data_IF_300653299593
#
_entry.id   IF_300653299593
#
_cell.length_a   1.000
_cell.length_b   1.000
_cell.length_c   1.000
_cell.angle_alpha   90.00
_cell.angle_beta   90.00
_cell.angle_gamma   90.00
#
_symmetry.space_group_name_H-M   'P 1'
#
loop_
_entity.id
_entity.type
_entity.pdbx_description
1 polymer ?
#
# COMPACT_ATOMS: atom_id res chain seq x y z
N UNK A 1 13.02 -20.40 3.38
CA UNK A 1 12.06 -19.88 2.58
C UNK A 1 10.71 -19.63 3.65
N UNK A 2 10.58 -18.68 4.23
CA UNK A 2 10.39 -18.30 5.85
C UNK A 2 8.78 -17.15 5.52
N UNK A 3 8.27 -18.00 4.84
CA UNK A 3 6.70 -17.56 4.14
C UNK A 3 5.68 -17.57 5.54
N UNK A 4 5.90 -17.63 6.62
CA UNK A 4 5.29 -18.25 7.56
C UNK A 4 5.00 -16.85 8.62
N UNK A 5 5.88 -16.32 8.63
CA UNK A 5 5.36 -14.50 9.45
C UNK A 5 4.83 -13.39 9.14
N UNK A 6 5.24 -12.94 7.78
CA UNK A 6 4.04 -12.14 7.31
C UNK A 6 2.60 -11.82 6.85
N UNK A 7 2.30 -13.09 6.75
CA UNK A 7 0.66 -13.45 6.82
C UNK A 7 -0.08 -13.01 7.95
N UNK A 8 0.61 -13.37 9.67
CA UNK A 8 -0.41 -12.75 10.32
C UNK A 8 0.14 -11.01 10.57
N UNK A 9 0.90 -10.86 9.98
CA UNK A 9 1.12 -8.92 9.96
C UNK A 9 -0.07 -8.78 9.43
N UNK A 10 -0.88 -9.26 8.05
CA UNK A 10 -2.22 -8.73 7.41
C UNK A 10 -3.25 -9.14 8.15
N UNK A 11 -3.33 -10.50 9.25
CA UNK A 11 -4.30 -10.92 9.81
C UNK A 11 -5.27 -10.16 10.14
N UNK A 12 -6.35 -9.81 10.32
CA UNK A 12 -7.36 -8.68 10.54
C UNK A 12 -7.33 -7.42 10.77
N UNK A 13 -6.37 -7.28 9.49
CA UNK A 13 -5.96 -5.89 9.20
C UNK A 13 -6.85 -5.45 7.80
N UNK A 14 -7.36 -4.02 7.91
CA UNK A 14 -8.09 -3.48 6.88
C UNK A 14 -7.01 -2.50 5.70
N UNK A 15 -6.78 -3.50 4.61
CA UNK A 15 -5.54 -2.89 3.98
C UNK A 15 -6.41 -2.13 2.72
N UNK A 16 -6.10 -0.98 2.25
CA UNK A 16 -6.90 -0.01 1.31
C UNK A 16 -5.63 -0.56 0.18
N UNK A 17 -6.11 -0.64 -1.42
CA UNK A 17 -6.09 -0.75 -2.66
C UNK A 17 -5.76 0.26 -3.26
N UNK A 18 -4.87 0.90 -4.00
CA UNK A 18 -5.22 2.00 -4.54
C UNK A 18 -4.36 1.85 -5.81
N UNK A 19 -4.85 1.50 -6.82
CA UNK A 19 -4.26 0.98 -8.19
C UNK A 19 -5.24 1.25 -9.43
N UNK A 20 -4.73 1.46 -10.76
CA UNK A 20 -5.68 2.15 -11.67
C UNK A 20 -5.36 0.45 -12.94
N UNK A 21 -4.41 -0.73 -12.17
CA UNK A 21 -4.69 -1.26 -13.20
C UNK A 21 -5.70 -2.67 -12.26
N UNK A 22 -6.95 -2.68 -12.85
CA UNK A 22 -7.73 -3.64 -11.70
C UNK A 22 -7.32 -4.93 -11.91
N UNK A 23 -6.86 -5.58 -12.55
CA UNK A 23 -5.83 -6.85 -12.60
C UNK A 23 -5.20 -7.69 -11.54
N UNK A 24 -4.26 -6.73 -11.72
CA UNK A 24 -3.32 -6.26 -10.70
C UNK A 24 -3.61 -5.96 -8.98
N UNK A 25 -4.58 -5.15 -8.67
CA UNK A 25 -5.28 -4.92 -7.73
C UNK A 25 -6.29 -6.27 -7.18
N UNK A 26 -6.75 -7.00 -8.09
CA UNK A 26 -7.57 -8.04 -8.09
C UNK A 26 -6.83 -9.27 -7.31
N UNK A 27 -5.48 -9.81 -8.08
CA UNK A 27 -4.26 -10.26 -7.31
C UNK A 27 -3.98 -10.44 -6.40
N UNK A 28 -3.60 -8.74 -6.07
CA UNK A 28 -3.16 -8.41 -4.44
C UNK A 28 -3.96 -8.82 -3.55
N UNK A 29 -5.14 -8.23 -4.24
CA UNK A 29 -6.63 -8.54 -3.34
C UNK A 29 -6.71 -9.38 -2.79
N UNK A 30 -6.67 -10.70 -3.56
CA UNK A 30 -7.15 -12.42 -3.55
C UNK A 30 -6.21 -12.85 -2.15
N UNK A 31 -4.40 -12.69 -2.81
CA UNK A 31 -3.57 -13.03 -2.07
C UNK A 31 -3.50 -12.61 -0.34
N UNK A 32 -4.19 -10.72 -0.29
CA UNK A 32 -4.07 -10.61 1.14
C UNK A 32 -5.44 -11.03 2.31
N UNK A 33 -6.74 -11.48 1.07
CA UNK A 33 -7.46 -12.10 1.95
C UNK A 33 -7.50 -13.18 1.92
N UNK A 34 -6.47 -14.05 1.24
CA UNK A 34 -5.42 -15.68 1.85
C UNK A 34 -4.99 -15.48 3.27
N UNK A 35 -4.34 -13.88 3.21
CA UNK A 35 -3.61 -13.91 4.63
C UNK A 35 -4.44 -13.51 5.76
N UNK A 36 -5.62 -13.39 5.42
CA UNK A 36 -6.56 -13.41 6.66
C UNK A 36 -6.73 -11.27 7.02
N UNK A 37 -6.42 -10.72 5.67
CA UNK A 37 -6.82 -8.78 5.81
C UNK A 37 -7.77 -8.99 4.91
N UNK A 38 -8.64 -7.65 5.18
CA UNK A 38 -9.80 -7.40 4.76
C UNK A 38 -9.62 -6.15 3.90
N UNK A 39 -9.63 -6.41 2.64
CA UNK A 39 -9.26 -5.36 1.48
C UNK A 39 -10.33 -4.24 1.15
N UNK A 40 -9.71 -3.22 1.30
CA UNK A 40 -10.92 -2.22 1.17
C UNK A 40 -10.23 -1.24 -0.42
N UNK A 41 -11.48 -0.77 -1.06
CA UNK A 41 -10.91 -1.03 -2.49
C UNK A 41 -11.44 -2.15 -3.48
N UNK A 42 -10.68 -2.13 -4.46
CA UNK A 42 -9.49 -1.39 -5.02
C UNK A 42 -10.13 -0.11 -5.78
N UNK A 43 -9.06 0.98 -5.53
CA UNK A 43 -9.81 2.60 -5.96
C UNK A 43 -8.82 2.47 -7.54
N UNK A 44 -9.30 2.90 -8.31
CA UNK A 44 -8.80 3.54 -9.67
C UNK A 44 -8.37 4.39 -9.94
N UNK A 45 -8.38 5.39 -9.26
CA UNK A 45 -7.95 6.65 -8.98
C UNK A 45 -7.98 7.47 -7.47
N UNK A 46 -7.22 8.64 -7.42
CA UNK A 46 -7.28 9.47 -6.06
C UNK A 46 -8.88 9.39 -5.75
N UNK A 47 -9.63 10.30 -6.10
CA UNK A 47 -10.99 10.76 -5.94
C UNK A 47 -11.60 9.44 -5.18
N UNK A 48 -11.58 8.35 -5.83
CA UNK A 48 -12.37 6.59 -4.71
C UNK A 48 -11.25 6.53 -3.80
N UNK A 49 -10.43 6.67 -3.88
CA UNK A 49 -9.18 6.36 -2.50
C UNK A 49 -10.03 7.05 -1.20
N UNK A 50 -9.97 8.34 -1.76
CA UNK A 50 -10.43 9.28 -0.28
C UNK A 50 -11.39 9.38 0.26
N UNK A 51 -12.42 8.59 -0.97
CA UNK A 51 -14.60 8.33 -0.72
C UNK A 51 -14.08 6.67 0.55
N UNK A 52 -13.17 6.17 0.16
CA UNK A 52 -12.93 5.16 0.27
C UNK A 52 -12.39 4.86 1.99
N UNK A 53 -11.13 6.03 2.19
CA UNK A 53 -10.99 6.28 3.39
C UNK A 53 -11.74 6.86 4.02
N UNK A 54 -12.35 7.88 3.57
CA UNK A 54 -13.45 8.42 4.49
C UNK A 54 -14.42 7.40 4.94
N UNK A 55 -15.20 6.54 3.89
CA UNK A 55 -16.04 5.92 5.16
C UNK A 55 -15.75 4.71 5.34
N UNK A 56 -14.54 4.12 5.37
CA UNK A 56 -14.25 2.48 5.33
C UNK A 56 -12.80 2.79 6.61
N UNK A 57 -12.78 2.22 7.69
CA UNK A 57 -11.70 2.32 8.81
C UNK A 57 -10.45 1.70 7.85
N UNK A 58 -9.40 2.33 7.63
CA UNK A 58 -8.31 1.54 6.67
C UNK A 58 -7.30 1.62 7.84
N UNK A 59 -6.96 -0.01 8.62
CA UNK A 59 -5.56 -0.01 9.11
C UNK A 59 -3.84 0.67 8.27
N UNK A 60 -4.08 0.19 7.06
CA UNK A 60 -2.99 0.49 6.31
C UNK A 60 -3.64 0.40 4.94
N UNK A 61 -2.52 1.34 3.54
CA UNK A 61 -2.62 1.71 2.37
C UNK A 61 -1.54 1.02 1.64
N UNK A 62 -1.98 0.31 0.34
CA UNK A 62 -0.93 0.06 -0.66
C UNK A 62 -1.53 0.94 -1.76
N UNK A 63 -0.73 2.31 -2.44
CA UNK A 63 -0.70 3.02 -3.11
C UNK A 63 0.04 2.98 -4.72
N UNK A 64 -0.29 2.52 -5.81
CA UNK A 64 0.75 3.08 -6.92
C UNK A 64 0.95 4.22 -6.81
N UNK A 65 2.24 4.90 -7.37
CA UNK A 65 2.56 6.11 -7.65
C UNK A 65 1.91 6.88 -8.58
N UNK A 66 1.73 5.97 -9.92
CA UNK A 66 1.26 6.87 -11.16
C UNK A 66 -0.48 5.86 -11.13
N UNK A 67 -1.46 6.72 -11.50
CA UNK A 67 -2.93 6.31 -11.21
C UNK A 67 -2.89 6.85 -12.75
N UNK A 68 -2.32 5.71 -13.70
CA UNK A 68 -2.37 6.33 -14.81
C UNK A 68 -1.67 7.56 -15.48
N UNK A 69 -2.48 9.04 -15.46
CA UNK A 69 -2.08 9.79 -15.60
C UNK A 69 -1.71 11.41 -14.59
N UNK A 70 -2.30 10.26 -13.07
CA UNK A 70 -2.55 10.80 -12.35
C UNK A 70 -1.54 10.32 -11.27
N UNK A 71 -1.27 10.94 -9.78
CA UNK A 71 0.00 10.89 -9.08
C UNK A 71 -1.07 10.79 -7.37
N UNK A 72 -1.05 9.69 -7.63
CA UNK A 72 -1.68 9.36 -5.35
C UNK A 72 -1.20 10.17 -4.48
N UNK A 73 -0.48 11.13 -4.64
CA UNK A 73 0.06 12.10 -3.66
C UNK A 73 -0.92 12.11 -2.98
N UNK A 74 -2.47 13.37 -3.03
CA UNK A 74 -3.25 13.52 -2.54
C UNK A 74 -3.49 12.46 -1.85
N UNK A 75 -3.86 11.42 -1.79
CA UNK A 75 -4.39 10.22 -1.04
C UNK A 75 -3.17 9.98 0.07
N UNK A 76 -2.34 9.65 -0.35
CA UNK A 76 -1.08 9.99 0.63
C UNK A 76 -0.97 10.79 1.66
N UNK A 77 -1.29 11.92 1.36
CA UNK A 77 -1.08 13.22 1.97
C UNK A 77 -2.51 13.05 3.35
N UNK A 78 -3.72 12.32 2.72
CA UNK A 78 -5.07 12.31 3.41
C UNK A 78 -4.70 11.10 4.40
N UNK A 79 -3.84 10.16 4.18
CA UNK A 79 -3.42 9.20 5.27
C UNK A 79 -2.38 9.60 6.23
N UNK A 80 -1.39 10.29 5.58
CA UNK A 80 -0.47 11.11 6.82
C UNK A 80 -0.87 11.83 7.69
N UNK A 81 -2.25 12.32 7.42
CA UNK A 81 -3.61 13.23 8.14
C UNK A 81 -4.00 12.50 8.89
N UNK A 82 -4.18 11.12 8.63
CA UNK A 82 -4.62 10.21 9.96
C UNK A 82 -3.96 9.25 10.18
N UNK A 83 -2.91 9.52 10.22
CA UNK A 83 -1.58 8.50 10.60
C UNK A 83 -2.05 7.13 10.61
N UNK A 84 -2.33 7.18 9.30
CA UNK A 84 -2.22 5.81 8.72
C UNK A 84 -1.09 5.02 8.52
N UNK A 85 -0.84 4.31 8.26
CA UNK A 85 0.48 3.73 7.47
C UNK A 85 0.45 2.75 5.94
N UNK A 86 1.19 3.87 5.14
CA UNK A 86 1.36 3.16 3.78
C UNK A 86 2.43 2.65 2.93
N UNK A 87 2.29 2.39 2.22
CA UNK A 87 3.14 1.98 1.42
C UNK A 87 2.91 2.31 -0.24
N UNK A 88 3.99 2.74 -0.92
CA UNK A 88 4.22 2.96 -2.21
C UNK A 88 4.70 1.78 -3.24
N UNK A 89 3.52 1.68 -3.85
CA UNK A 89 3.98 0.43 -4.77
C UNK A 89 4.36 0.34 -5.84
N UNK A 90 4.92 0.98 -6.62
CA UNK A 90 5.31 1.08 -8.40
C UNK A 90 5.97 0.36 -8.62
N UNK A 91 6.13 0.33 -10.40
CA UNK A 91 6.93 -0.26 -10.92
C UNK A 91 8.05 0.65 -11.65
N UNK A 92 7.93 2.13 -11.23
CA UNK A 92 8.98 3.10 -11.99
C UNK A 92 10.09 3.09 -10.69
N UNK A 93 10.82 4.11 -11.33
CA UNK A 93 12.14 4.58 -10.12
C UNK A 93 11.64 5.12 -8.81
N UNK A 94 11.69 4.94 -7.80
CA UNK A 94 11.15 5.56 -6.20
C UNK A 94 12.08 6.96 -5.91
N UNK A 95 12.94 7.35 -6.98
CA UNK A 95 13.46 8.50 -7.04
C UNK A 95 12.68 9.84 -7.42
N UNK A 96 11.42 9.39 -7.75
CA UNK A 96 10.16 10.26 -8.30
C UNK A 96 9.30 10.59 -7.45
N UNK A 97 9.33 10.25 -6.01
CA UNK A 97 8.65 9.82 -4.60
C UNK A 97 9.30 10.90 -3.96
N UNK A 98 8.99 12.44 -3.30
CA UNK A 98 9.63 13.10 -2.75
C UNK A 98 9.75 12.68 -1.25
N UNK A 99 11.05 12.75 -0.78
CA UNK A 99 11.31 12.17 0.30
C UNK A 99 10.73 13.01 1.61
N UNK A 100 9.92 13.73 1.47
CA UNK A 100 8.96 14.48 2.07
C UNK A 100 7.87 13.32 3.07
N UNK A 101 7.75 12.14 1.90
CA UNK A 101 6.38 10.92 2.74
C UNK A 101 7.24 10.93 3.64
N UNK A 102 6.34 10.42 5.24
CA UNK A 102 6.61 9.36 5.96
C UNK A 102 6.46 7.64 5.09
N UNK A 103 5.41 7.22 4.35
CA UNK A 103 5.45 5.89 3.54
C UNK A 103 6.94 5.82 3.33
N UNK A 104 6.89 3.89 3.34
CA UNK A 104 7.70 3.51 2.21
C UNK A 104 7.71 3.60 1.14
N UNK A 105 8.35 3.31 0.33
CA UNK A 105 8.76 3.66 -1.10
C UNK A 105 9.12 1.95 -1.66
N UNK A 106 8.42 1.22 -2.11
CA UNK A 106 9.00 0.04 -2.67
C UNK A 106 8.72 -0.18 -4.30
N UNK A 107 9.96 -0.20 -4.68
CA UNK A 107 10.25 -0.18 -6.37
C UNK A 107 9.42 -1.76 -7.33
N UNK A 108 8.57 -1.84 -6.82
CA UNK A 108 8.03 -3.25 -6.82
C UNK A 108 6.51 -3.00 -6.91
N UNK A 109 6.08 -3.97 -8.20
CA UNK A 109 4.50 -4.09 -7.92
C UNK A 109 3.63 -4.61 -6.76
N UNK A 110 2.58 -3.97 -6.34
CA UNK A 110 1.56 -4.15 -5.78
C UNK A 110 0.98 -6.41 -5.09
N UNK A 111 1.82 -7.09 -6.16
CA UNK A 111 1.87 -8.34 -5.95
C UNK A 111 2.84 -8.74 -4.65
N UNK A 112 4.23 -8.10 -4.50
CA UNK A 112 5.56 -8.09 -3.65
C UNK A 112 5.04 -7.81 -2.36
N UNK A 113 3.74 -8.86 -1.72
CA UNK A 113 3.14 -8.80 -0.16
C UNK A 113 4.43 -9.05 1.04
N UNK A 114 4.92 -9.90 0.86
CA UNK A 114 6.00 -9.84 1.62
C UNK A 114 6.93 -8.70 2.31
N UNK A 115 7.20 -8.19 1.30
CA UNK A 115 8.30 -6.65 1.51
C UNK A 115 7.02 -5.63 1.61
N UNK A 116 5.87 -5.63 1.09
CA UNK A 116 4.63 -4.40 1.87
C UNK A 116 4.39 -5.17 3.34
N UNK A 117 4.30 -6.28 3.78
CA UNK A 117 3.95 -6.73 5.13
C UNK A 117 5.06 -5.65 6.22
N UNK A 118 6.52 -5.62 5.37
CA UNK A 118 7.35 -5.81 6.17
C UNK A 118 8.00 -3.97 6.08
N UNK A 119 7.40 -3.27 4.80
CA UNK A 119 7.33 -2.02 5.40
C UNK A 119 6.08 -1.16 5.87
N UNK A 120 5.28 -2.12 5.79
CA UNK A 120 3.80 -1.36 6.72
C UNK A 120 4.34 -1.71 8.13
N UNK A 121 4.39 -2.68 8.72
CA UNK A 121 4.56 -3.65 9.96
C UNK A 121 5.61 -4.03 10.48
N UNK A 122 6.53 -4.23 9.76
CA UNK A 122 8.51 -4.70 9.99
C UNK A 122 8.93 -3.33 10.55
N UNK A 123 8.37 -2.71 11.42
CA UNK A 123 9.52 -2.12 12.63
C UNK A 123 10.63 -2.70 13.35
N UNK A 124 11.63 -2.93 13.06
CA UNK A 124 12.57 -3.03 13.41
C UNK A 124 14.11 -3.61 12.56
N UNK A 125 14.69 -1.99 12.32
CA UNK A 125 15.72 -2.47 11.90
C UNK A 125 16.06 -1.58 10.45
N UNK A 126 16.87 -0.63 10.89
CA UNK A 126 17.47 0.26 9.48
C UNK A 126 17.90 -0.54 8.48
N UNK A 127 17.24 -0.28 7.14
CA UNK A 127 18.42 -0.37 5.89
C UNK A 127 18.37 1.27 5.49
N UNK A 128 19.33 2.12 5.27
CA UNK A 128 19.20 3.64 4.94
C UNK A 128 19.44 3.02 3.35
N UNK A 129 18.61 3.43 2.38
CA UNK A 129 18.62 3.11 0.78
C UNK A 129 20.86 3.70 0.60
N UNK A 130 21.05 2.91 0.20
CA UNK A 130 22.80 3.29 -0.06
C UNK A 130 23.05 4.01 -1.02
#
# INVERSE_FOLDING_TARGET
>A
MEKGNYTKLFSGKRILIVEDEYFLADETRRQLEDFGATVIGPAANVGRALDLINRERVDAAILDVFLGDELVFAVSDELEEREINFVFATGYDPSHIPAKYRGFALCEKPTELEKIAVALFGRAGSQPLN
#
